data_IF_187411505980
#
_entry.id   IF_187411505980
#
_cell.length_a   1.000
_cell.length_b   1.000
_cell.length_c   1.000
_cell.angle_alpha   90.00
_cell.angle_beta   90.00
_cell.angle_gamma   90.00
#
_symmetry.space_group_name_H-M   'P 1'
#
loop_
_entity.id
_entity.type
_entity.pdbx_description
1 polymer ?
#
# COMPACT_ATOMS: atom_id res chain seq x y z
N UNK A 1 -38.24 16.97 -25.75
CA UNK A 1 -38.85 15.77 -25.84
C UNK A 1 -38.75 14.62 -26.32
N UNK A 2 -38.48 13.41 -25.26
CA UNK A 2 -38.44 12.18 -25.80
C UNK A 2 -36.98 11.42 -26.84
N UNK A 3 -36.40 10.30 -25.81
CA UNK A 3 -35.63 9.48 -26.83
C UNK A 3 -35.60 8.22 -25.65
N UNK A 4 -36.52 7.17 -25.40
CA UNK A 4 -36.63 6.37 -24.50
C UNK A 4 -35.99 4.87 -24.79
N UNK A 5 -35.30 4.22 -23.78
CA UNK A 5 -35.12 2.29 -23.89
C UNK A 5 -33.33 2.26 -23.75
N UNK A 6 -32.89 2.15 -22.86
CA UNK A 6 -32.41 0.97 -22.90
C UNK A 6 -32.77 -0.45 -21.69
N UNK A 7 -33.00 -1.25 -22.49
CA UNK A 7 -33.95 -2.62 -21.93
C UNK A 7 -32.30 -3.26 -22.36
N UNK A 8 -31.90 -4.10 -21.13
CA UNK A 8 -31.34 -5.20 -21.05
C UNK A 8 -31.62 -6.01 -19.86
N UNK A 9 -32.05 -6.72 -19.93
CA UNK A 9 -32.22 -7.76 -18.68
C UNK A 9 -30.94 -8.36 -17.96
N UNK A 10 -30.82 -8.31 -16.78
CA UNK A 10 -29.55 -9.32 -16.33
C UNK A 10 -30.53 -11.01 -15.81
N UNK A 11 -29.87 -11.64 -16.41
CA UNK A 11 -30.15 -12.95 -16.50
C UNK A 11 -30.20 -13.34 -14.98
N UNK A 12 -31.79 -14.13 -14.53
CA UNK A 12 -31.83 -14.19 -13.42
C UNK A 12 -31.43 -16.25 -13.76
N UNK A 13 -30.10 -16.84 -12.57
CA UNK A 13 -29.44 -17.86 -12.27
C UNK A 13 -30.78 -18.42 -11.28
N UNK A 14 -30.95 -19.86 -11.89
CA UNK A 14 -32.41 -20.36 -10.95
C UNK A 14 -31.46 -20.89 -9.60
N UNK A 15 -32.21 -20.31 -8.24
CA UNK A 15 -32.31 -20.88 -7.01
C UNK A 15 -32.49 -22.17 -6.79
N UNK A 16 -31.92 -23.34 -6.20
CA UNK A 16 -32.52 -24.22 -5.89
C UNK A 16 -32.03 -24.11 -4.08
N UNK A 17 -33.69 -24.40 -3.30
CA UNK A 17 -33.07 -24.80 -1.73
C UNK A 17 -32.85 -24.09 -0.79
N UNK A 18 -33.34 -23.46 0.07
CA UNK A 18 -33.14 -23.17 1.14
C UNK A 18 -32.99 -24.19 2.45
N UNK A 19 -31.47 -24.00 3.02
CA UNK A 19 -31.11 -25.44 3.70
C UNK A 19 -30.79 -24.22 5.11
N UNK A 20 -31.36 -24.66 6.36
CA UNK A 20 -31.16 -23.24 7.24
C UNK A 20 -30.21 -23.81 8.45
N UNK A 21 -29.07 -23.40 8.40
CA UNK A 21 -27.77 -24.22 9.64
C UNK A 21 -27.17 -22.89 10.15
N UNK A 22 -27.35 -22.23 11.37
CA UNK A 22 -26.36 -21.84 12.68
C UNK A 22 -25.72 -20.65 11.86
N UNK A 23 -25.88 -19.32 12.98
CA UNK A 23 -25.09 -18.21 12.89
C UNK A 23 -23.73 -18.56 13.47
N UNK A 24 -23.03 -18.38 11.96
CA UNK A 24 -21.29 -18.25 12.79
C UNK A 24 -20.94 -16.81 13.34
N UNK A 25 -21.03 -17.32 14.74
CA UNK A 25 -19.90 -16.40 15.30
C UNK A 25 -18.98 -15.62 15.18
N UNK A 26 -19.17 -14.45 14.90
CA UNK A 26 -17.95 -13.71 14.69
C UNK A 26 -17.16 -13.43 15.84
N UNK A 27 -16.00 -14.59 16.12
CA UNK A 27 -14.81 -14.48 16.84
C UNK A 27 -14.15 -13.26 16.45
N UNK A 28 -14.43 -12.06 16.70
CA UNK A 28 -13.23 -10.65 16.85
C UNK A 28 -12.18 -11.29 17.61
N UNK A 29 -11.08 -12.36 16.71
CA UNK A 29 -10.06 -11.96 16.54
C UNK A 29 -8.86 -11.28 17.05
N UNK A 30 -8.89 -10.72 18.19
CA UNK A 30 -7.81 -9.47 18.34
C UNK A 30 -6.39 -9.60 17.56
N UNK A 31 -6.80 -8.71 16.68
CA UNK A 31 -5.32 -8.98 15.42
C UNK A 31 -4.55 -8.24 16.08
N UNK A 32 -3.92 -8.84 16.73
CA UNK A 32 -2.40 -8.95 16.88
C UNK A 32 -1.20 -7.96 16.07
N UNK A 33 -1.02 -6.74 16.85
CA UNK A 33 -0.69 -5.49 16.56
C UNK A 33 0.79 -6.13 16.26
N UNK A 34 1.09 -6.69 15.15
CA UNK A 34 2.91 -7.21 15.26
C UNK A 34 3.39 -5.73 15.11
N UNK A 35 4.41 -5.62 16.82
CA UNK A 35 5.15 -4.35 16.90
C UNK A 35 6.34 -4.99 15.63
N UNK A 36 6.50 -4.27 14.41
CA UNK A 36 7.47 -4.84 13.13
C UNK A 36 8.65 -4.03 14.04
N UNK A 37 9.24 -4.78 14.86
CA UNK A 37 10.68 -4.27 15.37
C UNK A 37 11.24 -3.85 14.14
N UNK A 38 11.99 -3.13 13.96
CA UNK A 38 12.40 -2.17 12.57
C UNK A 38 13.92 -2.88 12.41
N UNK A 39 13.95 -4.08 12.80
CA UNK A 39 14.98 -4.89 11.75
C UNK A 39 15.30 -4.94 10.53
N UNK A 40 14.77 -3.71 9.48
CA UNK A 40 14.44 -3.33 8.30
C UNK A 40 16.31 -3.03 8.04
N UNK A 41 16.93 -3.79 7.07
CA UNK A 41 18.31 -3.72 6.91
C UNK A 41 17.79 -2.28 5.77
N UNK A 42 18.30 -0.85 6.61
CA UNK A 42 18.60 0.24 6.10
C UNK A 42 18.89 0.31 4.54
N UNK A 43 17.92 0.75 3.88
CA UNK A 43 17.88 0.78 2.10
C UNK A 43 19.09 2.37 2.05
N UNK A 44 19.12 3.16 2.95
CA UNK A 44 19.87 4.36 2.72
C UNK A 44 21.13 4.09 3.95
N UNK A 45 22.42 4.35 2.96
CA UNK A 45 23.33 3.98 3.38
C UNK A 45 23.94 5.23 4.00
N UNK A 46 24.20 6.32 3.72
CA UNK A 46 24.11 7.95 4.27
C UNK A 46 23.79 8.86 3.25
N UNK A 47 24.10 9.82 3.73
CA UNK A 47 24.00 11.44 2.79
C UNK A 47 24.87 11.45 2.12
N UNK A 48 24.45 11.91 0.85
CA UNK A 48 25.69 12.14 -0.14
C UNK A 48 26.01 13.81 -0.09
N UNK A 49 27.30 13.64 0.69
CA UNK A 49 27.90 14.96 1.11
C UNK A 49 29.01 15.46 -0.32
N UNK A 50 28.39 16.47 -1.30
CA UNK A 50 29.53 17.01 -2.41
C UNK A 50 28.63 18.50 -2.71
N UNK A 51 29.90 19.53 -3.36
CA UNK A 51 29.27 20.69 -3.34
C UNK A 51 27.84 21.02 -4.41
N UNK A 52 27.81 20.10 -4.96
CA UNK A 52 26.48 19.76 -5.84
C UNK A 52 25.06 19.50 -5.16
N UNK A 53 25.53 18.28 -4.26
CA UNK A 53 24.17 17.70 -3.25
C UNK A 53 24.26 19.51 -2.30
N UNK A 54 24.68 20.01 -1.62
CA UNK A 54 24.67 21.31 -1.38
C UNK A 54 23.58 22.29 -2.06
N UNK A 55 23.65 22.63 -3.15
CA UNK A 55 23.46 23.51 -3.85
C UNK A 55 21.79 22.79 -4.13
N UNK A 56 21.59 21.66 -4.71
CA UNK A 56 20.62 20.43 -4.22
C UNK A 56 19.65 21.03 -2.93
N UNK A 57 19.98 20.94 -1.96
CA UNK A 57 19.30 20.88 -0.29
C UNK A 57 19.11 22.41 0.42
N UNK A 58 19.71 23.75 -0.86
CA UNK A 58 19.13 24.92 -0.95
C UNK A 58 16.96 24.72 -1.35
N UNK A 59 17.52 23.68 -2.63
CA UNK A 59 15.95 23.91 -3.16
C UNK A 59 15.40 22.48 -2.74
N UNK A 60 15.83 22.56 -1.52
CA UNK A 60 14.73 21.11 -0.61
C UNK A 60 14.81 19.88 -1.14
N UNK A 61 16.21 19.24 -1.98
CA UNK A 61 16.17 18.15 -2.83
C UNK A 61 17.77 17.52 -1.84
N UNK A 62 17.07 16.24 -1.32
CA UNK A 62 18.62 15.57 -0.93
C UNK A 62 18.84 14.48 -1.24
N UNK A 63 20.31 14.06 -1.29
CA UNK A 63 20.94 12.83 -2.42
C UNK A 63 21.46 12.01 -1.08
N UNK A 64 21.33 10.91 -1.59
CA UNK A 64 21.87 9.78 -0.24
C UNK A 64 22.39 8.66 -1.23
N UNK A 65 23.38 8.15 -0.62
CA UNK A 65 23.92 6.67 -1.05
C UNK A 65 22.80 5.45 -0.81
N UNK A 66 22.32 4.43 -1.31
CA UNK A 66 21.75 3.55 -1.42
C UNK A 66 22.15 2.28 -1.94
N UNK A 67 21.47 1.36 -1.17
CA UNK A 67 22.21 -0.40 -1.65
C UNK A 67 21.98 -0.44 -3.11
N UNK A 68 22.53 -1.09 -3.72
CA UNK A 68 22.41 -1.16 -4.99
C UNK A 68 21.22 -1.94 -5.61
N UNK A 69 20.59 -2.82 -5.04
CA UNK A 69 19.57 -3.79 -5.03
C UNK A 69 17.91 -2.76 -4.39
N UNK A 70 18.27 -1.49 -3.95
CA UNK A 70 17.46 -0.83 -3.48
C UNK A 70 16.53 -0.21 -4.71
N UNK A 71 14.68 -0.62 -4.51
CA UNK A 71 13.76 -0.33 -5.68
C UNK A 71 13.21 1.07 -5.31
N UNK A 72 12.66 1.85 -5.89
CA UNK A 72 12.01 3.18 -5.47
C UNK A 72 11.18 3.26 -4.28
N UNK A 73 10.24 2.29 -4.46
CA UNK A 73 9.20 2.50 -3.41
C UNK A 73 10.14 1.79 -1.80
N UNK A 74 11.24 0.73 -1.52
CA UNK A 74 11.33 0.73 -0.83
C UNK A 74 12.40 1.98 -0.18
N UNK A 75 13.46 2.74 -0.78
CA UNK A 75 13.72 4.04 -1.00
C UNK A 75 12.66 5.04 0.07
N UNK A 76 11.07 5.31 -0.68
CA UNK A 76 10.55 5.72 -0.56
C UNK A 76 9.38 5.80 0.85
N UNK A 77 9.56 4.17 1.44
CA UNK A 77 9.22 3.88 2.59
C UNK A 77 10.40 4.05 3.60
N UNK A 78 11.41 3.76 3.62
CA UNK A 78 12.69 4.39 4.07
C UNK A 78 12.84 5.67 4.71
N UNK A 79 12.78 6.75 3.46
CA UNK A 79 12.89 8.05 4.01
C UNK A 79 11.60 9.08 5.01
N UNK A 80 10.26 8.38 4.78
CA UNK A 80 9.38 8.69 5.38
C UNK A 80 9.15 7.71 6.68
N UNK A 81 10.06 7.12 6.72
CA UNK A 81 10.10 6.66 7.87
C UNK A 81 10.99 7.08 9.39
N UNK A 82 11.72 7.91 8.73
CA UNK A 82 12.60 8.85 9.61
C UNK A 82 12.64 10.34 9.40
#
# INVERSE_FOLDING_TARGET
>A
MAFWKQKTTPTSVPTPAATPRKPVEVVASPSARVAHLRTGRSVLVRPHLTEKSSVLAERRQYTFLVTPDAEKISIARDVAAR
#
